data_IF_605324352072
#
_entry.id   IF_605324352072
#
_cell.length_a   1.000
_cell.length_b   1.000
_cell.length_c   1.000
_cell.angle_alpha   90.00
_cell.angle_beta   90.00
_cell.angle_gamma   90.00
#
_symmetry.space_group_name_H-M   'P 1'
#
loop_
_entity.id
_entity.type
_entity.pdbx_description
1 polymer ?
#
# COMPACT_ATOMS: atom_id res chain seq x y z
N UNK A 1 -50.79 -63.34 9.79
CA UNK A 1 -50.02 -63.62 9.11
C UNK A 1 -48.76 -62.31 9.15
N UNK A 2 -47.72 -61.72 10.30
CA UNK A 2 -47.34 -61.20 10.49
C UNK A 2 -45.44 -61.52 10.06
N UNK A 3 -45.32 -60.29 8.89
CA UNK A 3 -43.86 -60.35 8.64
C UNK A 3 -43.39 -59.07 8.44
N UNK A 4 -43.23 -58.62 9.90
CA UNK A 4 -42.29 -57.50 10.21
C UNK A 4 -41.12 -58.15 10.36
N UNK A 5 -40.16 -58.52 9.46
CA UNK A 5 -38.65 -58.91 9.34
C UNK A 5 -37.60 -57.59 9.34
N UNK A 6 -37.97 -57.14 10.84
CA UNK A 6 -37.50 -55.66 11.03
C UNK A 6 -35.77 -55.72 10.42
N UNK A 7 -35.65 -54.82 9.36
CA UNK A 7 -34.04 -54.54 8.10
C UNK A 7 -33.05 -54.49 9.30
N UNK A 8 -31.85 -55.27 9.24
CA UNK A 8 -31.42 -55.70 10.13
C UNK A 8 -30.28 -53.75 9.46
N UNK A 9 -30.30 -52.74 10.62
CA UNK A 9 -29.21 -52.02 10.09
C UNK A 9 -27.84 -52.42 9.54
N UNK A 10 -27.46 -51.73 8.12
CA UNK A 10 -26.12 -52.06 7.74
C UNK A 10 -25.01 -51.26 8.48
N UNK A 11 -23.92 -51.72 8.76
CA UNK A 11 -22.68 -51.49 9.22
C UNK A 11 -22.62 -49.71 9.03
N UNK A 12 -22.75 -49.44 7.88
CA UNK A 12 -22.57 -48.10 6.99
C UNK A 12 -24.01 -47.35 7.76
N UNK A 13 -24.98 -47.76 8.52
CA UNK A 13 -26.47 -46.84 8.79
C UNK A 13 -25.49 -46.63 10.70
N UNK A 14 -25.02 -47.70 11.10
CA UNK A 14 -24.97 -47.97 12.48
C UNK A 14 -23.76 -46.68 13.12
N UNK A 15 -22.77 -46.76 11.74
CA UNK A 15 -21.55 -46.05 12.40
C UNK A 15 -21.18 -45.15 11.13
N UNK A 16 -21.55 -43.97 11.69
CA UNK A 16 -21.23 -42.81 10.45
C UNK A 16 -20.18 -43.12 10.62
N UNK A 17 -19.38 -43.36 8.87
CA UNK A 17 -18.30 -43.44 8.67
C UNK A 17 -17.88 -41.16 8.19
N UNK A 18 -17.40 -40.83 8.77
CA UNK A 18 -16.48 -39.54 8.44
C UNK A 18 -16.58 -39.02 6.98
N UNK A 19 -17.30 -38.37 6.65
CA UNK A 19 -17.74 -37.68 5.08
C UNK A 19 -16.01 -37.78 4.75
N UNK A 20 -15.68 -38.05 3.41
CA UNK A 20 -14.26 -37.81 3.01
C UNK A 20 -14.40 -36.62 2.85
N UNK A 21 -13.80 -35.75 2.81
CA UNK A 21 -13.62 -34.05 2.74
C UNK A 21 -13.16 -34.74 1.28
N UNK A 22 -14.02 -33.54 0.50
CA UNK A 22 -14.00 -33.34 -0.39
C UNK A 22 -12.96 -33.02 -1.34
N UNK A 23 -12.12 -33.31 -1.95
CA UNK A 23 -10.94 -32.72 -2.82
C UNK A 23 -11.09 -31.77 -4.12
N UNK A 24 -11.51 -30.77 -3.47
CA UNK A 24 -11.63 -29.18 -4.72
C UNK A 24 -10.15 -29.12 -5.63
N UNK A 25 -10.73 -29.68 -6.97
CA UNK A 25 -9.54 -29.43 -7.99
C UNK A 25 -8.51 -28.39 -7.73
N UNK A 26 -7.14 -28.57 -8.06
CA UNK A 26 -6.19 -27.72 -7.86
C UNK A 26 -6.75 -26.55 -8.79
N UNK A 27 -7.00 -26.70 -10.39
CA UNK A 27 -7.16 -26.07 -11.27
C UNK A 27 -8.40 -24.84 -10.70
N UNK A 28 -9.84 -25.35 -10.15
CA UNK A 28 -10.88 -24.75 -9.81
C UNK A 28 -10.05 -23.94 -8.73
N UNK A 29 -9.02 -24.14 -7.29
CA UNK A 29 -8.63 -23.14 -6.43
C UNK A 29 -7.97 -22.11 -7.21
N UNK A 30 -7.50 -22.75 -7.83
CA UNK A 30 -6.62 -21.23 -8.71
C UNK A 30 -7.76 -20.35 -9.25
N UNK A 31 -8.29 -20.96 -10.12
CA UNK A 31 -9.00 -19.99 -11.13
C UNK A 31 -9.83 -19.09 -9.96
N UNK A 32 -10.56 -19.59 -8.66
CA UNK A 32 -11.30 -19.05 -7.87
C UNK A 32 -10.03 -17.64 -7.34
N UNK A 33 -8.98 -18.17 -6.71
CA UNK A 33 -8.00 -17.02 -6.54
C UNK A 33 -7.30 -16.30 -7.10
N UNK A 34 -7.88 -16.38 -8.47
CA UNK A 34 -7.21 -15.51 -9.41
C UNK A 34 -8.52 -14.44 -10.32
N UNK A 35 -9.71 -14.92 -10.02
CA UNK A 35 -11.22 -14.62 -10.18
C UNK A 35 -11.50 -13.56 -9.52
N UNK A 36 -11.33 -13.79 -7.46
CA UNK A 36 -12.09 -13.11 -6.52
C UNK A 36 -11.19 -12.58 -5.61
N UNK A 37 -11.73 -11.50 -4.78
CA UNK A 37 -10.77 -10.23 -3.89
C UNK A 37 -10.60 -11.21 -2.68
N UNK A 38 -9.14 -11.54 -2.53
CA UNK A 38 -9.08 -12.19 -1.34
C UNK A 38 -9.22 -11.58 0.43
N UNK A 39 -10.13 -10.38 0.04
CA UNK A 39 -10.83 -9.54 1.26
C UNK A 39 -12.19 -10.11 1.29
N UNK A 40 -12.92 -9.52 -0.25
CA UNK A 40 -14.46 -9.48 -0.15
C UNK A 40 -15.13 -11.26 -0.22
N UNK A 41 -14.32 -11.72 -1.58
CA UNK A 41 -14.52 -13.71 -2.19
C UNK A 41 -15.51 -12.59 -3.01
N UNK A 42 -15.71 -11.76 -3.36
CA UNK A 42 -16.39 -10.80 -4.72
C UNK A 42 -15.59 -11.52 -6.43
N UNK A 43 -16.13 -10.99 -7.13
CA UNK A 43 -15.06 -11.00 -8.50
C UNK A 43 -14.54 -9.78 -8.17
N UNK A 44 -13.08 -9.70 -9.07
CA UNK A 44 -12.24 -8.64 -8.69
C UNK A 44 -12.72 -7.53 -10.24
N UNK A 45 -12.79 -6.42 -10.03
CA UNK A 45 -12.81 -5.38 -10.64
C UNK A 45 -12.28 -4.34 -10.94
N UNK A 46 -11.61 -3.66 -12.08
CA UNK A 46 -10.80 -2.65 -11.90
C UNK A 46 -11.29 -1.83 -11.60
N UNK A 47 -10.16 -0.75 -10.69
CA UNK A 47 -8.94 -0.97 -11.01
C UNK A 47 -8.79 -1.88 -9.66
N UNK A 48 -7.90 -3.06 -9.82
CA UNK A 48 -7.22 -4.14 -9.61
C UNK A 48 -6.06 -3.67 -8.87
N UNK A 49 -5.76 -4.34 -7.38
CA UNK A 49 -4.35 -4.21 -6.91
C UNK A 49 -4.17 -5.28 -6.50
N UNK A 50 -2.48 -5.39 -6.21
CA UNK A 50 -1.79 -6.43 -5.46
C UNK A 50 -1.35 -6.25 -4.45
N UNK A 51 -0.81 -7.04 -3.66
CA UNK A 51 0.08 -6.94 -2.42
C UNK A 51 1.69 -7.18 -2.71
N UNK A 52 2.73 -6.94 -1.65
CA UNK A 52 3.56 -7.26 -1.85
C UNK A 52 4.41 -9.35 -1.68
N UNK A 53 3.08 -9.47 -1.40
CA UNK A 53 2.94 -11.05 -1.25
C UNK A 53 2.31 -11.84 -2.60
N UNK A 54 2.34 -10.99 -3.51
CA UNK A 54 1.71 -11.09 -4.79
C UNK A 54 -0.17 -12.10 -4.65
N UNK A 55 -1.04 -11.33 -3.91
CA UNK A 55 -2.09 -11.36 -3.16
C UNK A 55 -3.01 -10.45 -4.24
N UNK A 56 -3.90 -10.44 -4.65
CA UNK A 56 -4.79 -9.70 -5.61
C UNK A 56 -5.94 -9.13 -4.59
N UNK A 57 -6.56 -8.33 -5.17
CA UNK A 57 -7.67 -6.92 -4.44
C UNK A 57 -8.30 -6.47 -5.18
N UNK A 58 -9.50 -6.66 -4.87
CA UNK A 58 -10.36 -4.57 -5.52
C UNK A 58 -9.94 -3.87 -4.79
N UNK A 59 -9.07 -2.24 -5.16
CA UNK A 59 -8.97 -1.41 -4.77
C UNK A 59 -10.05 -0.72 -3.70
N UNK A 60 -11.41 -0.56 -3.89
CA UNK A 60 -12.48 -0.43 -2.97
C UNK A 60 -12.49 -1.31 -1.48
N UNK A 61 -12.02 -2.37 -1.73
CA UNK A 61 -11.74 -3.56 -0.77
C UNK A 61 -11.15 -2.77 0.18
N UNK A 62 -9.61 -2.40 -0.19
CA UNK A 62 -8.65 -2.28 0.55
C UNK A 62 -8.69 -0.87 0.84
N UNK A 63 -9.55 0.52 0.35
CA UNK A 63 -9.93 1.32 0.86
C UNK A 63 -11.03 1.24 2.04
N UNK A 64 -11.80 0.33 1.82
CA UNK A 64 -13.02 0.10 2.61
C UNK A 64 -12.23 -0.47 4.18
N UNK A 65 -11.70 -1.75 4.01
CA UNK A 65 -11.07 -1.93 4.77
C UNK A 65 -10.19 -1.10 5.59
N UNK A 66 -9.40 -0.47 5.16
CA UNK A 66 -8.29 0.78 5.75
C UNK A 66 -9.08 1.59 6.81
N UNK A 67 -10.31 1.78 6.22
CA UNK A 67 -11.32 3.22 7.19
C UNK A 67 -12.04 2.29 8.23
N UNK A 68 -12.46 1.18 7.99
CA UNK A 68 -12.72 0.23 9.09
C UNK A 68 -11.25 -0.33 10.30
N UNK A 69 -10.27 0.05 9.85
CA UNK A 69 -9.04 -0.70 10.57
C UNK A 69 -9.34 -2.32 10.75
N UNK A 70 -9.92 -2.45 9.86
CA UNK A 70 -9.82 -4.18 9.31
C UNK A 70 -8.94 -4.87 8.57
N UNK A 71 -7.88 -3.75 7.99
CA UNK A 71 -6.48 -4.36 7.36
C UNK A 71 -5.58 -5.62 8.72
N UNK A 72 -5.69 -5.01 10.00
CA UNK A 72 -4.72 -5.17 10.17
C UNK A 72 -4.93 -6.92 11.21
N UNK A 73 -7.03 -7.05 11.52
CA UNK A 73 -7.19 -7.97 12.09
C UNK A 73 -7.61 -9.39 11.05
N UNK A 74 -7.83 -8.78 9.71
CA UNK A 74 -7.06 -10.30 8.61
C UNK A 74 -6.23 -10.94 8.69
N UNK A 75 -5.91 -11.80 8.65
CA UNK A 75 -4.41 -12.70 8.68
C UNK A 75 -4.16 -12.07 6.98
N UNK A 76 -5.03 -12.45 5.80
CA UNK A 76 -4.61 -12.35 4.71
C UNK A 76 -4.23 -10.97 4.76
N UNK A 77 -4.38 -9.79 5.37
CA UNK A 77 -4.39 -8.49 5.26
C UNK A 77 -2.96 -7.89 6.09
N UNK A 78 -2.68 -8.40 6.91
CA UNK A 78 -1.64 -8.28 8.24
C UNK A 78 -0.85 -7.28 7.73
N UNK A 79 0.08 -7.85 7.03
CA UNK A 79 1.10 -7.29 5.87
C UNK A 79 1.26 -5.66 5.50
N UNK A 80 -0.41 -5.60 5.02
CA UNK A 80 -0.39 -3.85 4.24
C UNK A 80 -0.94 -3.29 5.50
N UNK A 81 -0.04 -2.11 5.48
CA UNK A 81 -0.09 -0.80 6.26
C UNK A 81 -0.12 0.30 5.88
N UNK A 82 0.14 0.71 4.59
CA UNK A 82 0.60 1.91 3.63
C UNK A 82 -0.21 1.62 2.59
N UNK A 83 -0.77 2.50 1.80
CA UNK A 83 -1.13 2.33 0.35
C UNK A 83 0.11 2.23 -0.61
N UNK A 84 1.52 2.24 -0.49
CA UNK A 84 2.24 2.37 -1.04
C UNK A 84 2.64 0.99 -1.07
N UNK A 85 2.18 -0.39 -0.12
CA UNK A 85 2.17 -1.06 0.04
C UNK A 85 1.67 -2.36 -0.79
N UNK A 86 0.42 -1.41 -1.59
CA UNK A 86 -0.19 -2.40 -2.65
C UNK A 86 0.08 -1.69 -3.96
N UNK A 87 0.23 -2.46 -4.94
CA UNK A 87 0.20 -1.72 -6.19
C UNK A 87 -1.30 -1.42 -7.29
N UNK A 88 -1.71 -0.89 -8.13
CA UNK A 88 -2.60 -0.51 -9.17
C UNK A 88 -2.02 -1.59 -10.41
N UNK A 89 -2.32 -2.54 -10.76
CA UNK A 89 -2.19 -3.63 -12.10
C UNK A 89 -2.63 -3.17 -13.14
N UNK A 90 -1.86 -2.91 -13.74
CA UNK A 90 -2.17 -2.90 -15.65
C UNK A 90 -2.35 -3.96 -16.49
N UNK A 91 -3.75 -4.48 -16.11
CA UNK A 91 -4.04 -5.82 -16.83
C UNK A 91 -4.87 -5.68 -17.91
N UNK A 92 -4.64 -6.18 -18.92
CA UNK A 92 -5.29 -6.16 -20.55
C UNK A 92 -6.20 -7.23 -20.78
N UNK A 93 -7.61 -6.53 -21.29
CA UNK A 93 -8.44 -7.21 -21.37
C UNK A 93 -8.48 -8.65 -22.10
N UNK A 94 -9.08 -9.75 -21.99
CA UNK A 94 -9.24 -10.54 -22.98
C UNK A 94 -10.49 -10.76 -23.82
N UNK A 95 -10.33 -9.84 -25.40
CA UNK A 95 -11.36 -10.15 -26.10
C UNK A 95 -12.62 -11.08 -26.54
N UNK A 96 -11.53 -12.32 -25.78
CA UNK A 96 -12.39 -13.98 -26.29
C UNK A 96 -12.96 -14.13 -24.82
N UNK A 97 -13.05 -13.21 -23.67
CA UNK A 97 -13.78 -13.64 -22.50
C UNK A 97 -14.99 -13.09 -22.55
N UNK A 98 -16.19 -13.88 -22.54
CA UNK A 98 -17.55 -13.88 -22.58
C UNK A 98 -17.97 -13.61 -20.99
N UNK A 99 -18.28 -12.98 -20.45
CA UNK A 99 -19.15 -13.06 -19.11
C UNK A 99 -20.69 -13.48 -19.40
N UNK A 100 -20.73 -14.87 -19.71
CA UNK A 100 -22.18 -15.64 -19.94
C UNK A 100 -22.88 -15.64 -18.70
N UNK A 101 -22.85 -14.87 -17.94
CA UNK A 101 -23.98 -14.69 -17.05
C UNK A 101 -24.18 -16.01 -16.05
N UNK A 102 -25.12 -15.41 -15.11
CA UNK A 102 -25.47 -16.65 -14.53
C UNK A 102 -25.94 -18.14 -14.98
N UNK A 103 -24.77 -19.37 -14.49
CA UNK A 103 -25.21 -20.80 -14.99
C UNK A 103 -26.34 -21.13 -15.39
N UNK A 104 -26.06 -21.34 -17.04
CA UNK A 104 -27.12 -21.77 -17.71
C UNK A 104 -26.38 -23.40 -17.99
N UNK A 105 -27.16 -24.38 -16.89
CA UNK A 105 -26.35 -25.62 -16.92
C UNK A 105 -26.38 -26.89 -18.19
N UNK A 106 -26.20 -26.24 -19.05
CA UNK A 106 -25.95 -26.71 -20.36
C UNK A 106 -24.22 -26.04 -20.91
N UNK A 107 -24.04 -25.36 -20.52
CA UNK A 107 -22.95 -24.50 -20.94
C UNK A 107 -21.10 -24.84 -20.49
N UNK A 108 -20.12 -25.36 -21.01
CA UNK A 108 -19.10 -26.22 -20.62
C UNK A 108 -18.16 -24.87 -20.23
N UNK A 109 -17.91 -24.52 -19.01
CA UNK A 109 -17.05 -23.65 -18.55
C UNK A 109 -15.47 -23.86 -18.28
N UNK A 110 -14.82 -23.60 -19.72
CA UNK A 110 -13.69 -23.15 -19.82
C UNK A 110 -12.66 -22.59 -18.47
N UNK A 111 -12.33 -23.03 -17.82
CA UNK A 111 -11.59 -22.18 -16.37
C UNK A 111 -10.46 -21.62 -17.01
N UNK A 112 -9.66 -22.03 -18.41
CA UNK A 112 -8.81 -21.25 -19.32
C UNK A 112 -9.45 -19.91 -19.66
N UNK A 113 -10.84 -19.57 -20.13
CA UNK A 113 -10.93 -18.41 -20.39
C UNK A 113 -11.26 -17.81 -18.98
N UNK A 114 -10.04 -16.43 -19.07
CA UNK A 114 -10.51 -15.31 -17.97
C UNK A 114 -10.73 -14.47 -18.53
N UNK A 115 -11.20 -12.62 -17.94
CA UNK A 115 -11.18 -11.54 -18.21
C UNK A 115 -9.80 -11.41 -18.40
N UNK A 116 -8.87 -11.44 -18.50
CA UNK A 116 -7.02 -10.99 -18.54
C UNK A 116 -6.19 -11.88 -18.86
N UNK A 117 -5.13 -11.32 -19.85
CA UNK A 117 -4.52 -11.76 -20.81
C UNK A 117 -3.15 -11.55 -20.55
N UNK A 118 -2.01 -11.88 -21.11
CA UNK A 118 -0.92 -10.88 -21.36
C UNK A 118 -0.71 -10.16 -21.96
N UNK A 119 -0.49 -8.93 -22.32
CA UNK A 119 -0.19 -8.39 -23.33
C UNK A 119 1.05 -8.80 -24.56
N UNK A 120 2.03 -9.89 -23.80
CA UNK A 120 2.87 -9.92 -24.81
C UNK A 120 2.71 -11.46 -25.56
N UNK A 121 2.56 -12.47 -24.73
CA UNK A 121 1.86 -13.84 -24.56
C UNK A 121 0.75 -14.32 -25.21
N UNK A 122 -0.10 -13.29 -24.68
CA UNK A 122 -1.43 -13.68 -24.82
C UNK A 122 -2.40 -14.65 -24.29
N UNK A 123 -1.27 -15.25 -22.82
CA UNK A 123 -1.97 -16.22 -22.36
C UNK A 123 -3.00 -15.85 -21.25
N UNK A 124 -3.66 -16.71 -21.02
CA UNK A 124 -5.06 -15.94 -19.83
C UNK A 124 -4.45 -16.36 -18.33
N UNK A 125 -4.91 -15.29 -17.57
CA UNK A 125 -4.39 -15.62 -16.02
C UNK A 125 -5.70 -16.88 -15.06
N UNK A 126 -5.53 -17.63 -15.36
CA UNK A 126 -6.40 -18.72 -15.23
C UNK A 126 -5.53 -19.54 -13.81
N UNK A 127 -4.32 -18.76 -13.48
CA UNK A 127 -3.57 -19.36 -12.02
C UNK A 127 -2.89 -20.95 -12.52
N UNK A 128 -3.32 -21.35 -13.71
CA UNK A 128 -2.28 -22.56 -14.27
C UNK A 128 -0.86 -21.80 -14.76
N UNK A 129 -0.87 -20.57 -15.60
CA UNK A 129 0.60 -20.28 -15.44
C UNK A 129 0.77 -18.83 -14.45
N UNK A 130 2.00 -18.90 -14.28
CA UNK A 130 2.88 -17.77 -13.36
C UNK A 130 2.86 -16.38 -13.89
N UNK A 131 2.20 -15.30 -13.19
CA UNK A 131 2.33 -14.31 -13.43
C UNK A 131 3.79 -13.18 -12.50
N UNK A 132 3.62 -12.26 -13.21
CA UNK A 132 5.19 -11.36 -12.70
C UNK A 132 4.72 -9.95 -12.87
N UNK A 133 4.48 -9.46 -11.67
CA UNK A 133 4.41 -7.79 -11.83
C UNK A 133 5.53 -6.97 -11.30
N UNK A 134 5.73 -6.06 -12.37
CA UNK A 134 6.70 -4.83 -12.16
C UNK A 134 6.17 -3.67 -10.93
N UNK A 135 6.64 -4.18 -9.81
CA UNK A 135 6.11 -2.87 -8.82
C UNK A 135 6.48 -1.56 -9.08
N UNK A 136 7.41 -1.09 -9.96
CA UNK A 136 7.71 -0.04 -10.17
C UNK A 136 6.52 0.70 -11.52
N UNK A 137 6.18 0.03 -12.50
CA UNK A 137 5.12 0.50 -13.19
C UNK A 137 3.94 -0.28 -13.08
N UNK A 138 3.44 -1.04 -12.37
CA UNK A 138 2.45 -1.70 -12.03
C UNK A 138 1.80 -3.20 -13.50
N UNK A 139 2.96 -3.00 -14.59
CA UNK A 139 2.41 -3.79 -15.54
C UNK A 139 2.78 -5.59 -14.85
N UNK A 140 1.96 -6.03 -15.52
CA UNK A 140 1.76 -7.71 -15.13
C UNK A 140 1.92 -8.46 -16.67
N UNK A 141 2.83 -9.28 -16.65
CA UNK A 141 3.51 -10.25 -17.42
C UNK A 141 3.49 -11.77 -17.24
N UNK A 142 3.46 -12.69 -18.19
CA UNK A 142 3.46 -13.90 -18.18
C UNK A 142 5.15 -14.35 -17.73
N UNK A 143 5.40 -15.17 -16.64
CA UNK A 143 6.78 -15.88 -16.36
C UNK A 143 7.56 -15.72 -17.64
N UNK A 144 6.86 -16.89 -18.30
CA UNK A 144 7.40 -17.10 -20.13
C UNK A 144 8.28 -15.88 -20.60
N UNK A 145 7.61 -15.17 -20.86
CA UNK A 145 7.84 -13.54 -21.65
C UNK A 145 9.16 -13.44 -21.06
N UNK A 146 9.49 -13.28 -19.59
CA UNK A 146 10.84 -12.72 -18.79
C UNK A 146 11.46 -13.37 -18.85
N UNK A 147 11.18 -14.73 -18.81
CA UNK A 147 12.11 -15.81 -19.24
C UNK A 147 12.97 -15.89 -20.66
N UNK A 148 12.53 -15.98 -21.36
CA UNK A 148 12.31 -15.82 -22.80
C UNK A 148 12.94 -14.12 -23.61
N UNK A 149 12.34 -13.00 -22.99
CA UNK A 149 13.15 -11.95 -23.30
C UNK A 149 13.70 -11.22 -22.78
N UNK A 150 14.01 -11.45 -21.15
CA UNK A 150 15.42 -11.64 -20.41
C UNK A 150 15.55 -9.40 -20.54
N UNK A 151 14.08 -9.05 -20.32
CA UNK A 151 14.08 -7.73 -20.64
C UNK A 151 14.74 -6.59 -19.55
N UNK A 152 16.03 -5.62 -20.28
CA UNK A 152 16.77 -4.31 -19.42
C UNK A 152 15.13 -3.60 -19.07
N UNK A 153 14.18 -3.44 -19.61
CA UNK A 153 13.41 -2.16 -19.68
C UNK A 153 11.73 -3.20 -19.61
N UNK A 154 10.82 -2.36 -19.15
CA UNK A 154 9.79 -3.33 -18.94
C UNK A 154 9.32 -3.48 -20.59
N UNK A 155 8.34 -4.68 -20.61
CA UNK A 155 7.88 -5.36 -21.92
C UNK A 155 6.81 -3.89 -22.11
N UNK A 156 5.83 -4.09 -21.22
CA UNK A 156 4.74 -3.85 -21.70
C UNK A 156 4.71 -1.84 -21.69
N UNK A 157 5.40 -1.36 -20.79
CA UNK A 157 5.17 0.17 -20.59
C UNK A 157 6.38 0.41 -21.42
N UNK A 158 7.63 0.29 -21.15
CA UNK A 158 9.06 0.64 -21.75
C UNK A 158 9.80 1.50 -20.72
N UNK A 159 9.02 1.12 -19.19
CA UNK A 159 9.71 1.95 -17.89
C UNK A 159 10.98 1.06 -17.58
N UNK A 160 11.42 1.79 -16.50
CA UNK A 160 12.00 1.21 -15.44
C UNK A 160 11.86 -0.31 -15.15
N UNK A 161 12.73 -1.33 -15.23
CA UNK A 161 12.71 -2.61 -14.73
C UNK A 161 14.04 -2.86 -13.95
N UNK A 162 13.42 -3.73 -12.63
CA UNK A 162 14.05 -3.90 -11.71
C UNK A 162 13.84 -5.46 -11.36
N UNK A 163 14.68 -6.14 -11.24
CA UNK A 163 14.53 -8.04 -10.86
C UNK A 163 14.06 -8.51 -9.85
N UNK A 164 15.12 -7.23 -9.06
CA UNK A 164 14.86 -7.31 -7.50
C UNK A 164 13.46 -6.58 -6.91
N UNK A 165 12.97 -5.53 -7.61
CA UNK A 165 11.62 -5.10 -7.45
C UNK A 165 10.33 -5.67 -8.02
N UNK A 166 10.68 -7.48 -8.44
CA UNK A 166 9.36 -8.14 -9.24
C UNK A 166 8.86 -8.62 -8.65
N UNK A 167 7.06 -9.11 -8.48
CA UNK A 167 6.76 -10.06 -7.83
C UNK A 167 5.93 -10.66 -8.48
N UNK A 168 5.78 -11.87 -8.12
CA UNK A 168 5.33 -13.39 -8.67
C UNK A 168 3.90 -13.44 -7.82
N UNK A 169 2.69 -13.07 -8.66
CA UNK A 169 1.61 -13.54 -8.39
C UNK A 169 1.60 -14.69 -7.97
N UNK A 170 0.35 -14.64 -6.65
CA UNK A 170 0.38 -16.53 -5.97
C UNK A 170 1.81 -17.34 -5.64
N UNK A 171 2.81 -16.86 -5.62
CA UNK A 171 3.88 -17.77 -5.65
C UNK A 171 3.64 -18.98 -4.65
N UNK A 172 4.43 -19.97 -4.94
CA UNK A 172 4.44 -21.36 -3.87
C UNK A 172 5.07 -20.52 -2.30
N UNK A 173 4.57 -21.65 -1.69
CA UNK A 173 5.11 -21.40 0.01
C UNK A 173 6.90 -21.15 0.07
N UNK A 174 7.60 -21.61 -0.66
CA UNK A 174 8.96 -21.08 -0.48
C UNK A 174 9.11 -19.83 -0.97
N UNK A 175 8.59 -19.11 -2.03
CA UNK A 175 8.73 -17.69 -1.97
C UNK A 175 8.26 -16.62 -1.24
N UNK A 176 7.13 -17.35 -0.82
CA UNK A 176 6.14 -16.61 -0.25
C UNK A 176 6.94 -16.14 1.12
N UNK A 177 7.66 -16.95 1.80
CA UNK A 177 8.64 -17.00 2.70
C UNK A 177 9.55 -15.98 2.88
N UNK A 178 10.38 -15.89 1.53
CA UNK A 178 10.82 -14.80 1.10
C UNK A 178 10.81 -13.77 1.14
N UNK A 179 9.26 -13.44 0.41
CA UNK A 179 8.42 -12.45 0.71
C UNK A 179 8.05 -11.38 2.07
N UNK A 180 7.84 -12.80 2.85
CA UNK A 180 7.73 -12.04 4.50
C UNK A 180 8.58 -11.64 5.11
N UNK A 181 10.05 -12.45 4.82
CA UNK A 181 11.29 -12.09 5.35
C UNK A 181 11.79 -10.54 4.72
N UNK A 182 11.57 -10.32 3.23
CA UNK A 182 12.08 -9.39 2.72
C UNK A 182 11.03 -8.03 3.41
N UNK A 183 9.78 -8.33 3.45
CA UNK A 183 8.76 -7.54 3.87
C UNK A 183 9.41 -7.25 5.41
N UNK A 184 9.77 -8.18 6.82
CA UNK A 184 10.02 -7.98 7.52
C UNK A 184 11.39 -7.63 8.30
N UNK A 185 12.25 -7.73 7.02
CA UNK A 185 13.66 -6.61 6.87
C UNK A 185 13.75 -5.49 6.76
N UNK A 186 12.63 -4.92 5.29
CA UNK A 186 12.60 -3.62 5.24
C UNK A 186 12.17 -2.69 6.32
N UNK A 187 10.73 -3.49 7.38
CA UNK A 187 10.39 -2.61 8.72
C UNK A 187 10.97 -2.92 9.38
N UNK A 188 12.10 -3.27 9.79
CA UNK A 188 13.07 -3.48 10.93
C UNK A 188 14.40 -2.35 10.46
N UNK A 189 14.28 -2.37 9.08
CA UNK A 189 15.55 -1.45 8.63
C UNK A 189 14.80 0.16 9.08
N UNK A 190 13.33 0.40 8.50
CA UNK A 190 12.60 1.80 8.65
C UNK A 190 12.49 2.04 10.22
N UNK A 191 12.83 0.57 10.93
CA UNK A 191 12.12 1.16 12.76
C UNK A 191 13.91 1.66 13.27
N UNK A 192 14.82 0.89 12.83
CA UNK A 192 15.75 1.25 12.98
C UNK A 192 16.34 2.90 12.77
N UNK A 193 15.92 3.15 11.26
CA UNK A 193 16.75 4.48 10.93
C UNK A 193 15.74 5.41 11.55
N UNK A 194 14.48 5.28 12.03
CA UNK A 194 13.12 6.04 13.05
C UNK A 194 13.83 6.07 14.44
N UNK A 195 14.60 4.80 14.80
CA UNK A 195 15.33 5.25 16.30
C UNK A 195 16.32 6.14 16.21
N UNK A 196 17.31 5.61 15.29
CA UNK A 196 18.66 6.59 15.02
C UNK A 196 18.47 7.92 14.84
N UNK A 197 17.78 8.42 14.16
CA UNK A 197 16.60 9.56 14.06
C UNK A 197 16.27 10.40 15.16
N UNK A 198 15.80 9.49 15.89
CA UNK A 198 15.02 10.24 17.41
C UNK A 198 16.11 10.29 17.88
N UNK A 199 17.10 9.69 18.24
CA UNK A 199 18.31 9.70 19.05
C UNK A 199 18.68 10.79 18.73
N UNK A 200 19.32 10.74 17.65
CA UNK A 200 19.90 12.02 17.16
C UNK A 200 19.39 13.23 16.99
N UNK A 201 18.30 13.57 16.90
CA UNK A 201 17.19 14.76 17.57
C UNK A 201 17.37 14.93 19.04
N UNK A 202 17.22 14.06 20.01
CA UNK A 202 17.54 14.11 21.75
C UNK A 202 19.29 14.74 21.64
N UNK A 203 20.11 14.00 21.08
CA UNK A 203 21.03 14.44 21.34
C UNK A 203 21.62 15.96 21.01
N UNK A 204 20.88 16.53 19.74
CA UNK A 204 20.91 17.97 19.22
C UNK A 204 20.59 18.68 20.78
N UNK A 205 19.14 18.23 21.09
CA UNK A 205 18.96 19.00 22.32
C UNK A 205 19.01 19.38 23.16
N UNK A 206 20.15 18.35 23.88
CA UNK A 206 21.13 18.07 24.97
C UNK A 206 22.62 18.92 24.31
N UNK A 207 22.74 18.76 23.66
CA UNK A 207 24.04 19.73 22.97
C UNK A 207 23.81 21.07 23.22
N UNK A 208 22.32 21.86 23.07
CA UNK A 208 21.78 23.04 22.76
C UNK A 208 21.83 23.67 24.66
N UNK A 209 21.46 22.49 25.23
CA UNK A 209 21.73 22.99 26.51
C UNK A 209 23.14 23.12 27.40
N UNK A 210 23.79 22.31 27.01
CA UNK A 210 25.69 22.95 27.37
C UNK A 210 26.37 23.65 26.59
N UNK A 211 25.39 24.49 25.87
CA UNK A 211 26.43 25.48 25.20
C UNK A 211 26.21 27.25 25.65
N UNK A 212 25.27 26.97 27.08
CA UNK A 212 24.78 28.19 27.42
C UNK A 212 25.37 27.74 29.21
N UNK A 213 26.51 27.25 29.39
CA UNK A 213 27.36 27.31 30.10
C UNK A 213 28.86 27.50 30.59
N UNK A 214 28.99 28.04 29.59
CA UNK A 214 30.76 28.11 29.86
C UNK A 214 30.92 29.00 28.99
N UNK A 215 30.96 30.72 29.40
CA UNK A 215 31.93 31.62 29.13
C UNK A 215 31.85 33.24 30.34
N UNK A 216 32.48 33.21 31.15
CA UNK A 216 33.11 34.39 31.53
C UNK A 216 31.88 35.16 33.10
N UNK A 217 32.94 35.02 34.38
CA UNK A 217 32.49 35.79 35.21
C UNK A 217 32.95 37.45 35.06
N UNK A 218 32.13 38.35 34.95
CA UNK A 218 32.62 39.74 36.11
C UNK A 218 31.33 40.64 36.23
N UNK A 219 31.02 40.88 37.54
CA UNK A 219 30.24 41.74 38.55
C UNK A 219 29.24 42.70 37.85
N UNK A 220 28.04 43.09 38.27
CA UNK A 220 27.43 43.43 39.57
C UNK A 220 26.14 43.75 40.00
N UNK A 221 25.95 43.52 40.98
CA UNK A 221 24.34 43.93 41.64
C UNK A 221 23.26 44.00 40.79
N UNK A 222 22.23 43.42 41.61
CA UNK A 222 21.77 43.14 43.18
C UNK A 222 20.48 42.27 42.79
N UNK A 223 19.43 41.50 43.41
CA UNK A 223 18.52 41.12 44.51
C UNK A 223 17.23 42.06 43.85
N UNK A 224 16.28 41.37 43.55
CA UNK A 224 15.42 39.96 44.70
C UNK A 224 14.44 39.10 43.34
N UNK A 225 14.21 38.47 43.86
CA UNK A 225 12.79 37.36 43.53
C UNK A 225 11.96 37.10 44.54
N UNK A 226 10.89 36.09 44.64
CA UNK A 226 10.34 35.58 43.83
C UNK A 226 8.43 35.85 43.57
N UNK A 227 7.83 35.00 43.04
CA UNK A 227 7.97 33.76 42.08
C UNK A 227 6.77 33.56 41.46
N UNK A 228 6.93 31.81 40.75
CA UNK A 228 6.18 30.74 40.92
C UNK A 228 5.44 30.59 39.57
N UNK A 229 5.56 29.70 38.86
CA UNK A 229 4.97 28.27 38.40
C UNK A 229 4.13 28.50 36.93
N UNK A 230 4.66 27.67 36.75
CA UNK A 230 4.15 26.93 35.69
C UNK A 230 3.48 27.42 34.00
N UNK A 231 3.69 25.68 33.03
CA UNK A 231 3.52 25.93 31.65
C UNK A 231 3.62 26.35 30.39
N UNK A 232 4.42 25.75 29.59
CA UNK A 232 3.93 25.96 27.73
C UNK A 232 4.47 27.13 27.14
N UNK A 233 5.50 27.32 26.81
CA UNK A 233 5.65 28.02 25.78
C UNK A 233 5.37 27.69 24.37
N UNK A 234 4.20 28.10 23.75
CA UNK A 234 3.94 28.18 22.51
C UNK A 234 4.52 28.69 22.17
N UNK A 235 6.28 28.90 21.08
CA UNK A 235 6.82 29.62 20.37
C UNK A 235 5.35 30.47 19.77
N UNK A 236 5.05 32.08 20.30
CA UNK A 236 4.21 33.46 19.69
C UNK A 236 4.44 33.15 18.39
N UNK A 237 3.73 32.57 17.96
CA UNK A 237 3.26 32.49 15.98
C UNK A 237 3.64 34.56 16.06
N UNK A 238 4.09 35.08 15.16
CA UNK A 238 4.29 36.21 15.23
C UNK A 238 2.97 36.47 14.58
N UNK A 239 2.75 37.89 14.83
CA UNK A 239 1.47 38.88 14.67
C UNK A 239 1.21 38.60 13.29
N UNK A 240 2.12 38.91 12.77
CA UNK A 240 2.24 39.32 11.27
C UNK A 240 3.68 38.25 10.45
N UNK A 241 3.41 37.43 9.35
CA UNK A 241 4.25 37.16 8.50
C UNK A 241 5.82 37.76 8.25
N UNK A 242 5.65 39.16 8.43
CA UNK A 242 6.41 40.17 8.17
C UNK A 242 7.97 39.78 9.39
N UNK A 243 7.23 39.74 10.34
CA UNK A 243 8.55 39.36 11.39
C UNK A 243 9.52 38.23 11.67
N UNK A 244 8.42 37.31 10.93
CA UNK A 244 9.17 36.24 10.93
C UNK A 244 10.65 36.21 10.35
N UNK A 245 11.88 35.31 11.15
CA UNK A 245 12.61 35.17 10.16
C UNK A 245 13.27 33.89 9.27
N UNK A 246 12.30 33.13 9.29
CA UNK A 246 11.97 32.19 8.57
C UNK A 246 11.45 31.60 7.16
N UNK A 247 10.30 33.14 6.89
CA UNK A 247 9.93 33.09 5.56
C UNK A 247 11.32 34.06 4.55
N UNK A 248 10.89 34.23 3.53
CA UNK A 248 12.05 34.59 2.60
C UNK A 248 11.49 35.46 2.07
N UNK A 249 12.46 36.84 1.69
CA UNK A 249 11.66 37.55 1.28
C UNK A 249 11.23 38.19 0.33
N UNK A 250 10.63 37.03 -0.75
CA UNK A 250 9.60 36.84 -2.11
C UNK A 250 8.57 36.70 -1.64
N UNK A 251 8.43 36.29 -0.38
CA UNK A 251 6.87 35.79 0.18
C UNK A 251 6.57 37.01 0.66
N UNK A 252 7.08 37.58 1.37
CA UNK A 252 6.62 39.01 2.26
C UNK A 252 6.88 39.88 1.48
N UNK A 253 6.59 39.72 0.04
CA UNK A 253 6.87 40.69 -1.05
C UNK A 253 5.64 40.64 -1.38
N UNK A 254 4.60 39.62 -1.21
CA UNK A 254 3.40 39.52 -2.19
C UNK A 254 2.44 39.82 -0.84
N UNK A 255 2.78 40.53 0.10
CA UNK A 255 1.58 41.52 0.81
C UNK A 255 1.55 42.53 1.35
N UNK A 256 0.50 43.25 0.95
CA UNK A 256 0.80 44.67 1.31
C UNK A 256 1.22 45.43 2.65
N UNK A 257 1.34 44.97 3.22
CA UNK A 257 1.83 44.79 4.49
C UNK A 257 3.68 45.26 4.66
N UNK A 258 4.30 44.65 3.81
CA UNK A 258 5.26 44.30 3.32
C UNK A 258 6.35 45.86 2.83
N UNK A 259 6.91 46.84 3.20
CA UNK A 259 8.12 47.45 2.55
C UNK A 259 8.35 47.87 1.14
N UNK A 260 8.31 46.30 0.16
CA UNK A 260 8.51 45.74 -0.55
C UNK A 260 7.07 46.09 -1.60
N UNK A 261 6.30 45.40 -1.15
CA UNK A 261 5.03 45.46 -2.28
C UNK A 261 4.72 47.35 -2.03
N UNK A 262 4.86 47.82 -1.10
CA UNK A 262 4.06 49.58 -0.79
C UNK A 262 5.05 50.34 -2.10
N UNK A 263 6.83 49.95 -1.98
CA UNK A 263 7.23 50.53 -2.90
C UNK A 263 7.49 50.41 -4.84
N UNK A 264 6.70 49.24 -4.92
CA UNK A 264 6.55 49.10 -6.11
C UNK A 264 5.79 49.92 -6.86
N UNK A 265 6.53 50.24 -8.42
CA UNK A 265 6.30 51.28 -9.60
C UNK A 265 5.04 51.12 -10.62
N UNK A 266 4.76 49.48 -10.63
CA UNK A 266 3.81 48.94 -11.15
C UNK A 266 2.75 48.02 -10.65
N UNK A 267 1.38 47.88 -10.58
CA UNK A 267 0.69 46.82 -10.29
C UNK A 267 0.99 45.35 -10.45
N UNK A 268 1.04 44.61 -10.05
CA UNK A 268 1.02 42.96 -9.92
C UNK A 268 -0.29 42.12 -10.47
N UNK A 269 -0.78 41.99 -11.24
CA UNK A 269 -1.87 41.13 -11.25
C UNK A 269 -2.67 39.80 -10.19
N UNK A 270 -1.34 39.08 -9.57
CA UNK A 270 -1.17 38.18 -8.85
C UNK A 270 -1.82 39.12 -7.25
N UNK A 271 -1.20 40.16 -7.09
CA UNK A 271 -1.39 40.68 -5.60
C UNK A 271 -2.54 42.16 -5.94
N UNK A 272 -3.34 41.88 -5.40
CA UNK A 272 -4.56 43.03 -5.52
C UNK A 272 -4.18 44.14 -4.89
N UNK A 273 -3.33 44.91 -4.64
CA UNK A 273 -2.98 46.19 -4.18
C UNK A 273 -3.26 47.26 -4.08
N UNK A 274 -4.29 47.49 -3.08
CA UNK A 274 -4.82 48.79 -3.15
C UNK A 274 -4.62 50.02 -3.50
N UNK A 275 -3.27 50.62 -3.73
CA UNK A 275 -2.21 51.22 -3.64
C UNK A 275 -2.10 51.98 -5.27
N UNK A 276 -2.38 50.90 -6.16
CA UNK A 276 -2.68 51.11 -7.57
C UNK A 276 -4.00 51.74 -8.55
N UNK A 277 -4.89 52.14 -7.50
CA UNK A 277 -6.67 52.03 -7.76
C UNK A 277 -6.73 53.80 -7.81
#
# INVERSE_FOLDING_TARGET
MGADGGTIPKRCELVRNKKKKEKIDKNVRAAVSWRTCQITQLPLEKPIVACKLGRLYNKEAILKAKLDKKLQSNEVTKHIKKLSDVKELRLTDNRSFKDDGPENGDTYYDHNETPWVCPVTAIPMNGSNNFIVNWQCGCVVSEKAINELKPDVCVSCSGPYDPAQTIMLYPGDDKLKEYEERIASEQAQKKASRKAAIDSAEAFEEKKQQDTDSKSKTKNGEKQEPGKVEHGQKRKQPQSIQDDPSVSKAVKALYTSSDAAKNQPTAHWVTHNPCFY
#
